data_IF_641816705475
#
_entry.id   IF_641816705475
#
_cell.length_a   1.000
_cell.length_b   1.000
_cell.length_c   1.000
_cell.angle_alpha   90.00
_cell.angle_beta   90.00
_cell.angle_gamma   90.00
#
_symmetry.space_group_name_H-M   'P 1'
#
loop_
_entity.id
_entity.type
_entity.pdbx_description
1 polymer ?
#
# COMPACT_ATOMS: atom_id res chain seq x y z
N UNK A 1 -1.63 34.58 -26.57
CA UNK A 1 -1.65 34.14 -27.52
C UNK A 1 -1.05 32.50 -27.23
N UNK A 2 -0.29 32.14 -26.30
CA UNK A 2 0.55 30.77 -26.05
C UNK A 2 -0.21 29.66 -25.23
N UNK A 3 -2.07 30.14 -24.21
CA UNK A 3 -2.66 29.05 -23.83
C UNK A 3 -3.29 28.35 -24.29
N UNK A 4 -3.85 29.01 -25.98
CA UNK A 4 -4.41 27.71 -26.79
C UNK A 4 -3.87 26.91 -27.80
N UNK A 5 -2.29 26.83 -27.86
CA UNK A 5 -1.95 25.56 -28.45
C UNK A 5 -1.79 24.63 -27.30
N UNK A 6 -1.88 24.63 -26.35
CA UNK A 6 -1.95 23.16 -25.51
C UNK A 6 -2.87 22.94 -25.33
N UNK A 7 -4.02 23.03 -25.20
CA UNK A 7 -5.32 22.45 -25.61
C UNK A 7 -5.83 22.13 -26.86
N UNK A 8 -4.99 22.13 -28.02
CA UNK A 8 -4.86 21.05 -29.09
C UNK A 8 -4.35 20.14 -29.08
N UNK A 9 -3.37 19.71 -28.10
CA UNK A 9 -2.40 18.30 -28.18
C UNK A 9 -2.72 17.85 -27.67
N UNK A 10 -4.13 17.56 -26.28
CA UNK A 10 -4.65 16.36 -25.73
C UNK A 10 -6.15 15.79 -26.49
N UNK A 11 -6.31 16.68 -27.46
CA UNK A 11 -7.54 16.20 -28.36
C UNK A 11 -7.63 14.93 -29.66
N UNK A 12 -6.29 14.29 -29.69
CA UNK A 12 -5.92 13.76 -30.77
C UNK A 12 -5.64 12.14 -30.20
N UNK A 13 -5.91 11.36 -29.07
CA UNK A 13 -5.71 10.40 -28.52
C UNK A 13 -6.89 9.67 -28.29
N UNK A 14 -8.22 9.76 -29.23
CA UNK A 14 -9.34 9.18 -28.73
C UNK A 14 -9.45 8.83 -30.09
N UNK A 15 -8.85 7.90 -30.81
CA UNK A 15 -9.51 7.04 -32.04
C UNK A 15 -8.72 6.03 -32.41
N UNK A 16 -9.92 5.27 -31.78
CA UNK A 16 -9.95 3.61 -32.40
C UNK A 16 -10.63 2.71 -31.03
N UNK A 17 -12.08 3.42 -31.45
CA UNK A 17 -12.84 2.42 -30.79
C UNK A 17 -13.17 1.56 -32.26
N UNK A 18 -12.65 0.45 -32.51
CA UNK A 18 -13.15 -0.66 -33.50
C UNK A 18 -13.86 -1.98 -32.99
N UNK A 19 -14.88 -1.91 -32.36
CA UNK A 19 -16.32 -2.30 -32.97
C UNK A 19 -15.75 -3.78 -33.20
N UNK A 20 -15.60 -5.08 -32.82
CA UNK A 20 -16.35 -6.48 -33.14
C UNK A 20 -17.01 -7.00 -32.50
N UNK A 21 -18.09 -6.82 -32.45
CA UNK A 21 -19.28 -7.47 -31.72
C UNK A 21 -19.50 -8.96 -32.61
N UNK A 22 -19.24 -10.02 -32.03
CA UNK A 22 -19.71 -11.18 -32.32
C UNK A 22 -20.92 -11.63 -31.59
N UNK A 23 -21.84 -12.18 -32.87
CA UNK A 23 -23.43 -12.86 -32.04
C UNK A 23 -23.20 -13.79 -31.73
N UNK A 24 -23.84 -13.68 -30.58
CA UNK A 24 -24.13 -15.03 -29.45
C UNK A 24 -25.21 -15.78 -29.92
N UNK A 25 -25.36 -17.19 -30.60
CA UNK A 25 -26.52 -17.67 -30.69
C UNK A 25 -27.59 -18.56 -29.92
N UNK A 26 -28.62 -17.97 -29.54
CA UNK A 26 -29.70 -18.56 -28.57
C UNK A 26 -29.89 -20.16 -29.71
N UNK A 27 -29.87 -21.34 -28.53
CA UNK A 27 -30.77 -22.19 -28.58
C UNK A 27 -31.79 -22.44 -27.05
N UNK A 28 -32.50 -22.48 -26.79
CA UNK A 28 -33.49 -23.19 -25.66
C UNK A 28 -33.13 -24.46 -25.37
N UNK A 29 -33.11 -24.87 -24.08
CA UNK A 29 -34.62 -25.98 -24.04
C UNK A 29 -34.69 -25.98 -22.12
N UNK A 30 -35.68 -25.62 -21.35
CA UNK A 30 -35.95 -26.29 -20.54
C UNK A 30 -35.19 -27.30 -19.27
N UNK A 31 -34.73 -27.18 -17.90
CA UNK A 31 -35.74 -27.50 -16.95
C UNK A 31 -35.96 -28.91 -16.85
N UNK A 32 -35.92 -29.15 -15.36
CA UNK A 32 -36.40 -29.86 -14.04
C UNK A 32 -35.45 -30.50 -13.18
N UNK A 33 -35.76 -29.30 -11.68
CA UNK A 33 -36.15 -30.56 -10.28
C UNK A 33 -35.17 -30.67 -9.64
N UNK A 34 -35.08 -29.48 -8.52
CA UNK A 34 -34.96 -29.71 -7.14
C UNK A 34 -34.04 -30.88 -6.33
N UNK A 35 -33.10 -30.84 -6.26
CA UNK A 35 -32.39 -31.04 -4.59
C UNK A 35 -32.27 -30.39 -3.81
N UNK A 36 -32.88 -29.81 -2.61
CA UNK A 36 -32.92 -29.28 -1.36
C UNK A 36 -31.46 -30.05 -0.89
N UNK A 37 -30.59 -29.10 -0.39
CA UNK A 37 -29.62 -29.69 0.25
C UNK A 37 -28.38 -28.76 0.95
N UNK A 38 -29.09 -28.05 2.31
CA UNK A 38 -28.08 -27.06 2.86
C UNK A 38 -26.75 -26.99 2.53
N UNK A 39 -26.42 -25.83 1.54
CA UNK A 39 -24.90 -25.11 1.94
C UNK A 39 -24.97 -24.23 3.11
N UNK A 40 -24.35 -24.14 4.22
CA UNK A 40 -24.17 -23.30 5.23
C UNK A 40 -23.54 -22.05 4.01
N UNK A 41 -24.08 -20.69 4.75
CA UNK A 41 -23.63 -19.37 4.53
C UNK A 41 -22.36 -18.67 4.72
N UNK A 42 -21.52 -19.56 3.04
CA UNK A 42 -20.20 -18.49 3.28
C UNK A 42 -20.71 -16.98 2.56
N UNK A 43 -21.20 -16.84 3.86
CA UNK A 43 -20.89 -15.10 3.12
C UNK A 43 -19.37 -14.63 2.94
N UNK A 44 -18.40 -15.02 2.37
CA UNK A 44 -17.61 -15.08 1.95
C UNK A 44 -17.48 -14.22 0.32
N UNK A 45 -18.96 -13.52 0.25
CA UNK A 45 -18.10 -12.38 -1.18
C UNK A 45 -17.19 -12.05 -1.00
N UNK A 46 -15.57 -12.16 -1.35
CA UNK A 46 -14.75 -11.53 -2.12
C UNK A 46 -14.93 -10.62 -2.83
N UNK A 47 -15.88 -9.56 -2.62
CA UNK A 47 -15.62 -8.40 -3.44
C UNK A 47 -14.24 -7.90 -3.56
N UNK A 48 -13.72 -8.14 -4.34
CA UNK A 48 -12.08 -7.30 -4.98
C UNK A 48 -12.40 -5.90 -4.09
N UNK A 49 -12.12 -5.85 -2.64
CA UNK A 49 -12.28 -4.90 -2.12
C UNK A 49 -11.19 -3.78 -2.21
N UNK A 50 -11.49 -2.80 -2.59
CA UNK A 50 -10.67 -1.56 -2.61
C UNK A 50 -9.97 -2.02 -1.06
N UNK A 51 -8.21 -1.52 -1.11
CA UNK A 51 -7.64 -1.80 -0.08
C UNK A 51 -7.95 -0.67 0.96
N UNK A 52 -8.30 -0.77 2.14
CA UNK A 52 -8.54 -0.17 3.20
C UNK A 52 -8.39 1.49 3.44
N UNK A 53 -9.06 2.22 3.91
CA UNK A 53 -9.00 3.09 4.35
C UNK A 53 -7.42 3.57 4.92
N UNK A 54 -6.81 4.85 4.26
CA UNK A 54 -5.32 5.43 5.45
C UNK A 54 -5.64 5.27 6.91
N UNK A 55 -6.60 5.87 7.38
CA UNK A 55 -7.25 6.25 8.61
C UNK A 55 -7.68 5.53 9.10
N UNK A 56 -6.91 4.58 10.39
CA UNK A 56 -7.37 3.77 10.90
C UNK A 56 -8.71 4.28 12.34
N UNK A 57 -9.71 3.23 12.55
CA UNK A 57 -10.86 3.44 13.03
C UNK A 57 -11.60 2.33 13.89
N UNK A 58 -12.59 2.30 14.30
CA UNK A 58 -13.41 1.68 15.14
C UNK A 58 -13.52 0.44 13.73
N UNK A 59 -14.43 1.04 13.11
CA UNK A 59 -14.67 0.11 11.28
C UNK A 59 -13.77 -0.30 10.58
N UNK A 60 -12.29 0.46 11.11
CA UNK A 60 -11.25 0.35 10.17
C UNK A 60 -10.05 0.18 10.83
N UNK A 61 -9.83 -1.13 12.04
CA UNK A 61 -9.17 -1.40 12.76
C UNK A 61 -7.87 -2.11 12.38
N UNK A 62 -6.34 -2.06 12.71
CA UNK A 62 -5.59 -3.04 12.66
C UNK A 62 -6.17 -4.32 12.74
N UNK A 63 -6.01 -5.50 12.01
CA UNK A 63 -6.91 -6.78 12.80
C UNK A 63 -5.72 -7.13 14.18
N UNK A 64 -6.55 -8.07 15.33
CA UNK A 64 -5.34 -8.10 16.17
C UNK A 64 -4.62 -9.37 16.03
N UNK A 65 -5.07 -10.21 14.92
CA UNK A 65 -4.25 -11.27 14.32
C UNK A 65 -2.26 -10.16 13.54
N UNK A 66 -2.79 -9.25 13.64
CA UNK A 66 -1.71 -8.45 12.85
C UNK A 66 -0.39 -8.42 13.84
N UNK A 67 0.53 -8.97 14.63
CA UNK A 67 1.67 -8.52 15.00
C UNK A 67 2.47 -8.56 14.87
N UNK A 68 3.58 -7.57 15.51
CA UNK A 68 4.88 -7.56 15.08
C UNK A 68 5.75 -8.47 14.50
N UNK A 69 5.72 -9.45 15.87
CA UNK A 69 6.36 -10.56 15.91
C UNK A 69 6.22 -11.56 14.46
N UNK A 70 4.89 -11.85 13.91
CA UNK A 70 4.17 -12.27 13.28
C UNK A 70 5.02 -11.12 11.61
N UNK A 71 4.62 -10.80 11.60
CA UNK A 71 5.22 -9.74 10.23
C UNK A 71 6.94 -9.48 9.92
N UNK A 72 7.89 -9.44 10.75
CA UNK A 72 9.17 -10.19 11.21
C UNK A 72 9.06 -11.43 10.58
N UNK A 73 8.61 -12.45 11.40
CA UNK A 73 8.76 -13.65 10.87
C UNK A 73 8.45 -14.30 9.40
N UNK A 74 7.27 -12.92 8.58
CA UNK A 74 6.88 -12.91 7.48
C UNK A 74 7.94 -12.99 6.56
N UNK A 75 8.49 -11.64 7.00
CA UNK A 75 10.01 -11.25 6.01
C UNK A 75 11.06 -12.12 6.35
N UNK A 76 11.43 -12.58 7.14
CA UNK A 76 12.28 -13.93 7.75
C UNK A 76 11.83 -15.01 6.27
N UNK A 77 10.65 -15.93 6.58
CA UNK A 77 9.87 -16.36 5.52
C UNK A 77 10.48 -16.37 4.17
N UNK A 78 9.69 -15.15 3.60
CA UNK A 78 9.92 -14.74 2.15
C UNK A 78 11.54 -14.64 1.76
N UNK A 79 12.15 -14.28 2.84
CA UNK A 79 13.60 -13.48 2.04
C UNK A 79 14.65 -14.72 2.58
N UNK A 80 14.53 -16.01 3.54
CA UNK A 80 14.89 -17.60 3.60
C UNK A 80 15.21 -18.93 2.60
N UNK A 81 13.68 -17.95 1.41
CA UNK A 81 13.26 -18.82 0.44
C UNK A 81 13.87 -18.57 -1.12
N UNK A 82 14.81 -17.42 -0.63
CA UNK A 82 15.61 -16.83 -1.84
C UNK A 82 17.11 -17.90 -1.81
N UNK A 83 17.39 -17.85 -3.10
CA UNK A 83 19.06 -18.43 -3.07
C UNK A 83 19.71 -17.80 -3.88
N UNK A 84 21.19 -16.92 -3.13
CA UNK A 84 21.30 -16.89 -1.55
C UNK A 84 20.12 -16.30 -0.90
N UNK A 85 20.19 -16.27 0.33
CA UNK A 85 19.09 -15.61 1.15
C UNK A 85 19.81 -14.52 1.45
N UNK A 86 19.09 -13.15 0.89
CA UNK A 86 19.94 -11.66 0.99
C UNK A 86 19.68 -11.59 2.53
N UNK A 87 20.97 -10.97 2.74
CA UNK A 87 21.30 -10.20 4.48
C UNK A 87 20.06 -9.43 4.41
N UNK A 88 20.03 -8.90 5.21
CA UNK A 88 18.94 -7.52 5.98
C UNK A 88 19.68 -7.02 7.20
N UNK A 89 19.96 -5.61 6.82
CA UNK A 89 20.44 -5.02 8.07
C UNK A 89 19.92 -5.42 9.79
N UNK A 90 20.52 -5.79 10.62
CA UNK A 90 19.93 -5.90 11.75
C UNK A 90 19.05 -5.16 12.90
N UNK A 91 19.34 -3.58 12.14
CA UNK A 91 19.02 -2.59 12.81
C UNK A 91 17.39 -2.23 12.10
N UNK A 92 16.67 -3.30 11.60
CA UNK A 92 15.79 -3.46 10.96
C UNK A 92 15.04 -4.73 11.66
N UNK A 93 15.56 -5.19 12.91
CA UNK A 93 14.72 -6.53 13.50
C UNK A 93 13.27 -6.05 13.88
N UNK A 94 13.08 -4.84 14.71
CA UNK A 94 11.99 -4.27 15.15
C UNK A 94 11.09 -3.61 14.62
N UNK A 95 11.41 -3.10 13.24
CA UNK A 95 10.78 -2.10 12.46
C UNK A 95 9.16 -2.75 12.33
N UNK A 96 8.66 -3.69 12.51
CA UNK A 96 7.08 -3.66 12.47
C UNK A 96 6.84 -3.52 13.88
N UNK A 97 7.54 -3.25 14.75
CA UNK A 97 7.16 -3.03 16.50
C UNK A 97 7.08 -1.32 16.34
N UNK A 98 7.82 -0.90 15.49
CA UNK A 98 7.82 0.80 15.36
C UNK A 98 6.88 1.21 14.84
N UNK A 99 6.77 0.53 13.83
CA UNK A 99 5.28 0.87 12.50
C UNK A 99 3.86 1.02 13.31
N UNK A 100 4.14 -0.13 14.30
CA UNK A 100 2.98 -0.34 15.12
C UNK A 100 2.42 0.96 16.30
N UNK A 101 3.59 1.12 17.01
CA UNK A 101 4.12 2.67 18.00
C UNK A 101 3.19 3.98 17.13
N UNK A 102 4.56 4.00 16.20
CA UNK A 102 4.24 5.19 15.45
C UNK A 102 2.77 5.29 14.66
N UNK A 103 2.53 4.37 14.37
CA UNK A 103 1.25 4.18 13.33
C UNK A 103 -0.03 4.21 13.69
N UNK A 104 -0.03 4.12 15.66
CA UNK A 104 -1.01 4.01 16.35
C UNK A 104 -1.39 5.14 16.68
N UNK A 105 -0.91 6.28 16.93
CA UNK A 105 -0.62 7.40 17.06
C UNK A 105 0.49 8.33 16.28
N UNK A 106 0.07 8.69 14.56
CA UNK A 106 0.93 9.59 13.90
C UNK A 106 0.88 10.64 14.65
N UNK A 107 1.69 11.12 15.73
CA UNK A 107 1.56 12.86 16.27
C UNK A 107 1.28 13.42 15.38
N UNK A 108 0.41 14.67 15.12
CA UNK A 108 0.06 16.47 15.11
C UNK A 108 0.31 17.00 15.91
N UNK A 109 1.13 18.41 15.87
CA UNK A 109 1.07 19.60 16.16
C UNK A 109 -0.08 20.12 16.43
N UNK A 110 -0.84 20.77 17.54
CA UNK A 110 -0.90 20.70 18.47
C UNK A 110 -1.89 19.72 19.27
N UNK A 111 -1.50 18.49 18.93
CA UNK A 111 -1.57 17.19 20.24
C UNK A 111 -3.55 16.68 19.55
N UNK A 112 -3.01 15.99 17.86
CA UNK A 112 -3.92 15.51 16.95
C UNK A 112 -3.19 14.33 17.00
N UNK A 113 -3.50 12.90 17.71
CA UNK A 113 -3.15 11.32 17.64
C UNK A 113 -3.89 11.33 16.57
N UNK A 114 -3.82 10.39 15.22
CA UNK A 114 -3.98 10.12 13.88
C UNK A 114 -3.59 8.85 13.56
N UNK A 115 -4.62 7.81 14.33
CA UNK A 115 -4.58 6.09 13.81
C UNK A 115 -4.09 6.28 12.06
N UNK A 116 -3.15 5.67 11.83
CA UNK A 116 -2.90 5.17 10.19
C UNK A 116 -3.11 3.16 10.27
N UNK A 117 -3.64 2.51 9.36
CA UNK A 117 -3.89 1.58 8.96
C UNK A 117 -2.02 1.06 8.50
N UNK A 118 -1.80 0.56 9.58
CA UNK A 118 -0.10 0.84 9.98
C UNK A 118 0.59 -0.35 9.18
N UNK A 119 -0.39 -1.21 9.57
CA UNK A 119 -0.19 -2.55 8.67
C UNK A 119 -0.10 -2.75 7.34
N UNK A 120 -1.00 -1.79 5.98
CA UNK A 120 -0.68 -1.89 4.83
C UNK A 120 0.25 -0.48 4.51
N UNK A 121 1.11 0.09 5.41
CA UNK A 121 2.05 1.08 5.43
C UNK A 121 3.37 -0.17 5.44
N UNK A 122 3.44 -0.73 6.66
CA UNK A 122 4.48 -1.67 6.74
C UNK A 122 4.18 -2.89 5.32
N UNK A 123 3.40 -3.52 4.33
CA UNK A 123 3.30 -4.19 3.57
C UNK A 123 3.45 -3.04 2.20
N UNK A 124 3.63 -1.65 2.30
CA UNK A 124 3.91 -0.74 1.17
C UNK A 124 5.01 -0.95 1.14
N UNK A 125 5.79 -0.86 2.96
CA UNK A 125 7.41 -0.67 3.24
C UNK A 125 8.08 -2.16 2.59
N UNK A 126 7.44 -3.10 2.55
CA UNK A 126 7.81 -4.61 1.51
C UNK A 126 7.85 -4.45 0.45
N UNK A 127 7.18 -3.98 -0.27
CA UNK A 127 7.04 -3.70 -1.72
C UNK A 127 8.28 -2.43 -1.87
N UNK A 128 8.72 -1.24 -1.63
CA UNK A 128 9.59 0.09 -1.63
C UNK A 128 10.51 -0.74 -1.13
N UNK A 129 10.69 -1.71 -0.61
CA UNK A 129 12.44 -2.01 0.30
C UNK A 129 12.56 -3.45 -0.37
N UNK A 130 11.61 -4.09 -0.97
CA UNK A 130 12.06 -5.73 -1.13
C UNK A 130 12.10 -6.85 -0.40
N UNK A 131 11.59 -6.11 1.03
CA UNK A 131 11.20 -7.01 2.23
C UNK A 131 12.62 -6.99 2.73
N UNK A 132 12.99 -5.66 3.13
CA UNK A 132 14.00 -5.25 3.81
C UNK A 132 15.72 -5.13 3.13
N UNK A 133 15.72 -5.69 1.81
CA UNK A 133 16.96 -6.18 1.39
C UNK A 133 17.73 -4.93 0.62
N UNK A 134 16.59 -4.18 0.45
CA UNK A 134 17.20 -2.61 -0.57
C UNK A 134 17.94 -3.32 -2.09
N UNK A 135 17.55 -4.66 -2.47
CA UNK A 135 17.54 -5.32 -3.87
C UNK A 135 16.77 -4.69 -4.75
N UNK A 136 17.58 -4.85 -6.16
CA UNK A 136 16.60 -4.84 -7.04
C UNK A 136 16.44 -6.49 -7.64
N UNK A 137 15.28 -6.98 -8.82
CA UNK A 137 15.67 -7.94 -8.97
C UNK A 137 16.73 -8.82 -9.20
N UNK A 138 17.09 -8.52 -10.14
CA UNK A 138 18.75 -9.03 -10.16
C UNK A 138 20.01 -8.88 -9.26
N UNK A 139 19.42 -8.49 -7.76
CA UNK A 139 20.80 -8.90 -6.75
C UNK A 139 21.40 -7.49 -6.34
N UNK A 140 21.02 -6.35 -7.01
CA UNK A 140 22.30 -5.63 -7.33
C UNK A 140 21.45 -4.22 -6.37
N UNK A 141 21.87 -3.68 -5.19
CA UNK A 141 20.90 -2.43 -4.45
C UNK A 141 20.32 -1.58 -5.37
N UNK A 142 19.33 -0.98 -4.68
CA UNK A 142 18.52 0.05 -5.54
C UNK A 142 18.96 1.00 -5.12
N UNK A 143 18.34 2.23 -5.83
CA UNK A 143 18.80 3.76 -5.54
C UNK A 143 18.62 4.24 -3.74
N UNK A 144 17.76 3.50 -3.52
CA UNK A 144 17.62 3.77 -2.15
C UNK A 144 18.24 2.72 -1.18
N UNK A 145 19.26 2.77 -0.05
CA UNK A 145 20.22 1.85 0.31
C UNK A 145 19.85 1.79 1.92
N UNK A 146 20.31 0.47 2.66
CA UNK A 146 19.68 0.57 4.19
C UNK A 146 20.02 1.41 5.03
N UNK A 147 21.64 2.05 4.34
CA UNK A 147 21.99 3.56 5.43
C UNK A 147 21.10 4.62 5.15
N UNK A 148 19.57 5.09 3.97
CA UNK A 148 19.00 5.91 4.01
C UNK A 148 18.46 5.78 5.38
N UNK A 149 17.98 4.74 5.66
CA UNK A 149 16.66 4.53 6.47
C UNK A 149 15.34 4.89 5.54
N UNK A 150 15.22 4.93 4.67
CA UNK A 150 14.14 5.21 3.58
C UNK A 150 13.25 3.97 3.45
N UNK A 151 12.21 4.07 3.96
CA UNK A 151 11.62 2.35 3.59
C UNK A 151 10.34 2.46 2.67
N UNK A 152 9.74 4.15 2.24
CA UNK A 152 9.01 4.23 1.20
C UNK A 152 9.60 4.94 -0.07
N UNK A 153 10.85 4.31 -0.29
CA UNK A 153 10.84 5.96 -1.43
C UNK A 153 11.12 7.23 -1.75
N UNK A 154 10.76 7.64 -0.79
CA UNK A 154 10.71 9.17 -0.31
C UNK A 154 11.53 9.76 -1.40
N UNK A 155 10.95 10.58 -2.52
CA UNK A 155 12.23 11.71 -2.89
C UNK A 155 12.89 10.83 -3.97
N UNK A 156 13.05 9.35 -4.15
CA UNK A 156 13.34 8.92 -5.06
C UNK A 156 12.78 8.81 -6.31
N UNK A 157 11.53 8.74 -6.66
CA UNK A 157 10.46 8.91 -7.66
C UNK A 157 10.86 10.14 -8.80
N UNK A 158 12.03 10.80 -8.15
CA UNK A 158 12.46 12.15 -9.20
C UNK A 158 13.87 11.73 -10.06
N UNK A 159 13.30 11.34 -11.29
CA UNK A 159 14.64 10.56 -11.99
C UNK A 159 15.90 11.89 -11.88
N UNK A 160 17.27 11.15 -11.43
CA UNK A 160 18.68 11.81 -11.18
C UNK A 160 18.74 12.54 -10.11
N UNK A 161 17.68 12.22 -8.42
CA UNK A 161 17.58 12.60 -7.62
C UNK A 161 17.74 11.22 -6.56
N UNK A 162 19.12 11.39 -5.40
CA UNK A 162 19.03 10.06 -4.69
C UNK A 162 17.67 10.51 -4.05
N UNK A 163 17.25 9.46 -3.01
CA UNK A 163 16.23 9.61 -2.33
C UNK A 163 16.60 10.06 -0.65
N UNK A 164 15.56 10.48 0.05
CA UNK A 164 15.89 11.37 0.97
C UNK A 164 16.00 10.26 2.01
N UNK A 165 17.53 10.93 2.89
CA UNK A 165 18.05 9.69 4.42
C UNK A 165 17.30 9.79 5.22
N UNK A 166 17.15 8.93 6.16
CA UNK A 166 17.07 9.93 7.42
C UNK A 166 17.92 9.19 8.53
N UNK A 167 17.93 10.47 9.82
CA UNK A 167 18.94 10.04 10.89
C UNK A 167 18.51 8.46 11.64
N UNK A 168 17.91 7.59 11.49
CA UNK A 168 17.55 6.42 11.79
C UNK A 168 15.86 5.53 11.93
N UNK A 169 16.13 4.68 11.87
CA UNK A 169 14.97 4.03 11.50
C UNK A 169 13.79 4.45 12.19
N UNK A 170 13.60 5.18 13.15
CA UNK A 170 12.42 5.45 14.10
C UNK A 170 11.93 6.56 13.32
N UNK A 171 12.72 7.64 12.42
CA UNK A 171 12.41 8.83 12.05
C UNK A 171 11.93 8.58 10.54
N UNK A 172 12.94 7.48 9.96
CA UNK A 172 12.12 6.65 8.31
C UNK A 172 10.98 6.32 8.38
N UNK A 173 10.50 5.58 9.03
CA UNK A 173 9.79 5.24 10.04
C UNK A 173 8.42 6.01 9.97
N UNK A 174 8.64 7.07 10.61
CA UNK A 174 7.71 8.40 11.16
C UNK A 174 7.66 9.32 9.79
N UNK A 175 9.48 9.25 8.88
CA UNK A 175 8.50 10.03 7.43
C UNK A 175 7.66 9.37 6.51
N UNK A 176 7.58 7.90 6.57
CA UNK A 176 7.00 7.24 5.82
C UNK A 176 5.30 7.04 6.08
N UNK A 177 4.91 6.92 7.75
CA UNK A 177 3.77 7.14 8.27
C UNK A 177 2.95 8.22 7.83
N UNK A 178 3.40 9.73 8.10
CA UNK A 178 3.38 10.88 7.92
C UNK A 178 3.42 10.93 6.16
N UNK A 179 4.32 10.66 5.53
CA UNK A 179 3.81 10.82 4.07
C UNK A 179 2.77 9.38 3.48
N UNK A 180 2.43 9.11 3.66
CA UNK A 180 1.13 8.05 3.80
C UNK A 180 0.14 9.25 4.60
N UNK A 181 -0.12 9.52 5.84
CA UNK A 181 -1.12 10.20 6.44
C UNK A 181 -1.53 11.62 5.60
N UNK A 182 -0.49 12.03 4.87
CA UNK A 182 -0.96 13.30 3.73
C UNK A 182 -1.99 13.33 2.69
N UNK A 183 -1.94 12.03 2.43
CA UNK A 183 -2.87 10.99 1.37
C UNK A 183 -4.28 11.35 1.81
N UNK A 184 -4.28 11.28 3.21
CA UNK A 184 -5.96 10.81 3.44
C UNK A 184 -6.47 12.42 3.87
N UNK A 185 -6.37 13.52 3.28
CA UNK A 185 -6.51 14.93 2.98
C UNK A 185 -5.88 15.31 4.67
N UNK A 186 -5.53 14.38 5.70
CA UNK A 186 -4.99 14.91 7.05
C UNK A 186 -3.19 15.45 7.04
N UNK A 187 -3.59 17.22 7.02
CA UNK A 187 -2.40 18.00 7.04
C UNK A 187 -1.26 17.25 8.24
N UNK A 188 -0.60 17.58 8.26
CA UNK A 188 0.85 17.20 8.72
C UNK A 188 1.72 18.50 8.81
N UNK A 189 2.06 18.46 9.88
CA UNK A 189 2.31 20.55 10.04
C UNK A 189 3.62 20.40 10.22
N UNK A 190 4.38 19.65 10.64
CA UNK A 190 5.54 19.67 10.62
C UNK A 190 6.10 18.15 10.12
N UNK A 191 6.02 17.94 8.64
CA UNK A 191 6.42 16.46 8.05
C UNK A 191 7.98 16.22 8.29
N UNK A 192 8.29 14.87 8.75
CA UNK A 192 9.76 14.91 9.01
C UNK A 192 10.11 15.14 7.46
N UNK A 193 9.97 14.20 6.46
CA UNK A 193 10.76 14.51 5.00
C UNK A 193 10.06 15.94 4.42
N UNK A 194 11.23 16.19 3.68
CA UNK A 194 11.20 17.62 2.61
C UNK A 194 10.02 17.12 1.45
N UNK A 195 10.44 16.44 0.68
CA UNK A 195 9.15 15.76 0.13
C UNK A 195 7.89 15.98 0.32
N UNK A 196 7.47 15.14 1.83
CA UNK A 196 5.78 15.56 2.12
C UNK A 196 6.12 17.38 2.59
N UNK A 197 6.76 18.10 2.58
CA UNK A 197 6.36 19.50 3.03
C UNK A 197 6.38 20.32 1.79
N UNK A 198 7.13 19.04 0.74
CA UNK A 198 6.67 19.79 -1.09
C UNK A 198 5.22 19.51 -1.59
N UNK A 199 4.99 18.49 -1.29
CA UNK A 199 3.94 18.06 -1.90
C UNK A 199 2.24 17.81 -1.34
N UNK A 200 2.57 18.21 -0.24
CA UNK A 200 1.41 17.89 0.89
C UNK A 200 0.02 18.42 0.36
N UNK A 201 0.02 20.08 -0.30
CA UNK A 201 -0.78 20.80 -0.61
C UNK A 201 -1.32 19.95 -1.63
N UNK A 202 -0.70 19.95 -2.58
CA UNK A 202 -1.37 19.36 -4.11
C UNK A 202 -1.93 18.02 -4.06
N UNK A 203 -1.32 17.34 -3.08
CA UNK A 203 -1.83 15.92 -3.37
C UNK A 203 -2.95 15.87 -2.21
N UNK A 204 -3.35 16.82 -1.49
CA UNK A 204 -4.39 16.99 -0.71
C UNK A 204 -5.44 17.56 -1.58
N UNK A 205 -4.96 18.10 -2.21
CA UNK A 205 -6.20 19.03 -3.68
C UNK A 205 -6.78 17.84 -4.06
N UNK A 206 -5.73 16.86 -4.76
CA UNK A 206 -6.27 15.75 -5.31
C UNK A 206 -7.13 14.94 -4.92
N UNK A 207 -6.70 14.58 -3.94
CA UNK A 207 -7.57 13.56 -2.80
C UNK A 207 -8.76 13.72 -2.56
N UNK A 208 -9.29 15.46 -2.00
CA UNK A 208 -10.12 16.02 -1.46
C UNK A 208 -11.27 16.02 -2.40
N UNK A 209 -11.21 15.21 -4.19
CA UNK A 209 -11.80 15.29 -5.19
C UNK A 209 -12.33 14.38 -4.94
N UNK A 210 -12.36 12.72 -4.28
CA UNK A 210 -12.88 11.86 -4.13
C UNK A 210 -13.73 11.77 -2.95
N UNK A 211 -14.27 12.70 -2.33
CA UNK A 211 -15.34 13.21 -1.46
C UNK A 211 -15.65 11.65 -0.81
N UNK A 212 -14.56 10.98 -0.17
CA UNK A 212 -14.24 10.26 0.90
C UNK A 212 -13.68 9.71 1.08
N UNK A 213 -13.24 8.54 2.40
CA UNK A 213 -12.18 7.98 2.81
C UNK A 213 -11.12 7.59 1.72
N UNK A 214 -9.91 7.93 1.80
CA UNK A 214 -8.89 7.70 1.01
C UNK A 214 -8.70 6.15 1.58
N UNK A 215 -8.43 5.55 0.44
CA UNK A 215 -7.87 4.41 0.72
C UNK A 215 -6.37 3.83 0.01
N UNK A 216 -5.73 2.79 0.37
CA UNK A 216 -4.67 2.68 -0.17
C UNK A 216 -4.36 2.28 -1.78
N UNK A 217 -5.61 1.80 -1.90
CA UNK A 217 -6.02 1.57 -3.69
C UNK A 217 -6.17 3.21 -3.65
N UNK A 218 -6.16 4.19 -3.61
CA UNK A 218 -5.77 5.56 -4.16
C UNK A 218 -5.01 5.81 -4.21
N UNK A 219 -3.94 5.47 -3.29
CA UNK A 219 -2.96 5.70 -3.00
C UNK A 219 -2.09 5.63 -3.78
N UNK A 220 -2.04 4.07 -3.92
CA UNK A 220 -1.55 3.56 -5.18
C UNK A 220 -1.21 4.06 -6.12
N UNK A 221 -2.71 4.38 -6.69
CA UNK A 221 -2.89 4.97 -8.05
C UNK A 221 -2.11 5.89 -8.33
N UNK A 222 -2.07 7.13 -7.52
CA UNK A 222 -0.92 8.35 -7.02
C UNK A 222 0.46 8.38 -6.96
N UNK A 223 1.01 6.81 -6.35
CA UNK A 223 1.55 6.78 -5.91
C UNK A 223 3.18 6.60 -7.31
N UNK A 224 2.72 5.45 -8.04
CA UNK A 224 3.46 4.92 -9.36
C UNK A 224 2.68 6.15 -10.50
N UNK A 225 1.72 6.45 -10.56
CA UNK A 225 1.57 7.23 -11.78
C UNK A 225 1.50 6.29 -12.93
N UNK A 226 2.12 5.47 -13.32
CA UNK A 226 2.05 4.42 -14.64
C UNK A 226 1.47 3.41 -14.51
N UNK A 227 1.57 2.39 -13.09
CA UNK A 227 1.14 1.52 -12.49
C UNK A 227 -0.74 1.50 -11.92
N UNK A 228 -1.43 1.66 -12.37
CA UNK A 228 -2.95 2.09 -11.63
C UNK A 228 -3.04 1.14 -10.57
N UNK A 229 -3.17 0.01 -11.08
CA UNK A 229 -3.42 -1.17 -10.71
C UNK A 229 -2.68 -2.67 -9.63
N UNK A 230 -1.34 -2.99 -10.52
CA UNK A 230 -0.45 -3.68 -10.13
C UNK A 230 0.30 -3.22 -9.11
N UNK A 231 0.29 -2.02 -8.61
CA UNK A 231 0.60 -1.32 -7.14
C UNK A 231 -0.15 -2.08 -6.15
N UNK A 232 -1.54 -1.76 -5.81
CA UNK A 232 -2.75 -2.33 -5.70
C UNK A 232 -3.07 -3.53 -5.13
N UNK A 233 -2.55 -4.09 -6.51
CA UNK A 233 -2.74 -5.71 -6.44
C UNK A 233 -2.14 -6.32 -5.56
N UNK A 234 -0.60 -6.33 -5.75
CA UNK A 234 0.93 -6.76 -5.24
C UNK A 234 0.29 -6.26 -3.92
N UNK A 235 0.15 -5.11 -3.12
CA UNK A 235 -0.17 -4.79 -1.86
C UNK A 235 -0.68 -5.69 -1.36
N UNK A 236 -2.36 -6.17 -1.92
CA UNK A 236 -3.56 -6.88 -1.56
C UNK A 236 -2.95 -8.62 -1.58
N UNK A 237 -1.90 -8.73 -2.49
CA UNK A 237 -1.57 -10.44 -2.32
C UNK A 237 -0.74 -9.92 -1.00
N UNK A 238 0.12 -9.17 -1.03
CA UNK A 238 0.67 -9.12 0.47
C UNK A 238 0.09 -9.50 1.61
N UNK A 239 -0.57 -8.62 1.69
CA UNK A 239 -1.68 -8.80 2.94
C UNK A 239 -2.29 -10.18 3.08
N UNK A 240 -3.04 -10.34 1.81
CA UNK A 240 -3.82 -12.03 1.42
C UNK A 240 -2.31 -13.14 1.99
N UNK A 241 -1.56 -13.31 1.72
CA UNK A 241 -0.52 -14.01 1.76
C UNK A 241 -0.03 -14.02 3.40
N UNK A 242 -0.13 -12.73 4.21
CA UNK A 242 0.05 -12.68 5.72
C UNK A 242 -1.19 -13.59 6.36
N UNK A 243 -2.43 -12.73 5.95
CA UNK A 243 -4.07 -13.48 6.56
C UNK A 243 -3.80 -14.89 6.54
N UNK A 244 -3.57 -15.36 5.72
CA UNK A 244 -3.76 -16.96 5.11
C UNK A 244 -2.63 -17.62 6.33
N UNK A 245 -1.47 -16.78 6.14
CA UNK A 245 -0.24 -17.87 7.11
C UNK A 245 -0.64 -17.54 8.35
N UNK A 246 -1.24 -16.35 9.12
CA UNK A 246 -0.95 -15.55 10.40
C UNK A 246 -2.48 -15.62 11.38
N UNK A 247 -3.99 -15.40 10.43
CA UNK A 247 -4.83 -14.96 10.97
C UNK A 247 -5.52 -16.24 10.76
N UNK A 248 -5.87 -17.13 10.12
CA UNK A 248 -6.59 -18.44 10.27
C UNK A 248 -6.94 -18.70 11.69
N UNK A 249 -7.93 -19.91 11.59
CA UNK A 249 -8.60 -19.95 13.18
C UNK A 249 -7.58 -20.80 14.11
N UNK A 250 -7.13 -21.28 13.63
CA UNK A 250 -5.95 -22.18 14.15
C UNK A 250 -4.52 -21.52 14.71
N UNK A 251 -4.50 -20.38 14.34
CA UNK A 251 -3.11 -19.10 15.15
C UNK A 251 -4.04 -18.19 16.18
N UNK A 252 -5.12 -18.63 16.64
CA UNK A 252 -6.09 -17.34 17.21
C UNK A 252 -6.20 -18.22 19.07
N UNK A 253 -6.02 -19.32 18.72
CA UNK A 253 -6.51 -20.43 19.84
C UNK A 253 -5.39 -20.90 20.79
N UNK A 254 -4.27 -20.15 20.59
CA UNK A 254 -2.90 -20.50 21.40
C UNK A 254 -2.64 -18.93 21.89
N UNK A 255 -3.40 -18.11 22.63
CA UNK A 255 -3.48 -17.48 23.17
C UNK A 255 -3.66 -17.63 25.06
#
# INVERSE_FOLDING_TARGET
MRRRAVLRAFKQLLTKIVYTRRPMSLRRVAVCVSVLSVCMLLAGSAIAGSLPAIVAGPDNAVPACVQPARLMQFVEERNSARHPAPAVDPRFADIASTYQRLGSCVARAPEKCVAVRWDYAFFQMLIETNYLTFLRPNGVPASVVPQDNNFAGVGAAISGKPGERFKDVTTGVLAHLQHVLMYSTTRVPEPVANRTRQVQHDVQEVMRRLKRPVTFSDLARQWTGSDKNGYATTMQRIADKYESRFCGPQNVANR
#
